data_IF_954553805197
#
_entry.id   IF_954553805197
#
_cell.length_a   1.000
_cell.length_b   1.000
_cell.length_c   1.000
_cell.angle_alpha   90.00
_cell.angle_beta   90.00
_cell.angle_gamma   90.00
#
_symmetry.space_group_name_H-M   'P 1'
#
loop_
_entity.id
_entity.type
_entity.pdbx_description
1 polymer ?
#
# COMPACT_ATOMS: atom_id res chain seq x y z
N UNK A 1 2.99 0.23 10.35
CA UNK A 1 3.69 -0.94 8.96
C UNK A 1 4.39 0.75 8.41
N UNK A 2 5.18 0.80 7.99
CA UNK A 2 6.38 1.43 7.40
C UNK A 2 6.58 0.92 5.68
N UNK A 3 5.77 1.93 4.84
CA UNK A 3 6.18 1.04 3.30
C UNK A 3 7.54 0.81 3.21
N UNK A 4 7.95 0.04 2.12
CA UNK A 4 9.28 -0.10 1.70
C UNK A 4 9.77 0.56 0.58
N UNK A 5 8.79 0.92 0.21
CA UNK A 5 9.38 1.32 -1.07
C UNK A 5 9.29 3.01 -0.93
N UNK A 6 8.58 3.38 0.01
CA UNK A 6 8.69 4.65 0.15
C UNK A 6 10.05 5.22 1.22
N UNK A 7 10.35 4.17 1.99
CA UNK A 7 11.45 3.79 2.79
C UNK A 7 12.80 3.81 2.18
N UNK A 8 12.89 3.38 0.91
CA UNK A 8 13.74 3.01 0.13
C UNK A 8 14.30 4.95 -0.56
N UNK A 9 13.05 5.75 -0.88
CA UNK A 9 12.91 6.54 -1.43
C UNK A 9 13.89 8.13 -0.03
N UNK A 10 13.58 7.04 1.14
CA UNK A 10 13.88 8.38 2.21
C UNK A 10 12.95 9.19 3.18
N UNK A 11 11.60 8.15 2.56
CA UNK A 11 10.18 8.85 3.61
C UNK A 11 9.77 7.69 4.09
N UNK A 12 9.28 7.90 5.23
CA UNK A 12 9.28 6.91 6.42
C UNK A 12 7.62 6.68 6.32
N UNK A 13 6.86 6.60 5.50
CA UNK A 13 5.53 6.82 5.39
C UNK A 13 4.54 5.38 5.89
N UNK A 14 3.60 5.53 6.67
CA UNK A 14 3.03 4.33 7.22
C UNK A 14 2.01 3.86 5.50
N UNK A 15 1.80 2.26 5.69
CA UNK A 15 0.71 1.64 4.64
C UNK A 15 -0.07 1.88 4.95
N UNK A 16 -1.25 2.06 3.98
CA UNK A 16 -2.69 1.85 4.43
C UNK A 16 -2.97 1.55 2.93
N UNK A 17 -4.56 1.74 2.82
CA UNK A 17 -5.51 1.52 1.96
C UNK A 17 -5.65 2.33 1.21
N UNK A 18 -5.51 2.01 -0.46
CA UNK A 18 -5.74 3.45 -0.94
C UNK A 18 -6.10 2.60 -2.21
N UNK A 19 -6.92 3.91 -2.98
CA UNK A 19 -7.94 2.82 -4.34
C UNK A 19 -7.74 3.64 -5.19
N UNK A 20 -7.50 2.81 -6.51
CA UNK A 20 -7.76 3.68 -8.04
C UNK A 20 -8.30 2.76 -8.90
N UNK A 21 -8.23 3.15 -9.69
CA UNK A 21 -9.26 2.15 -11.37
C UNK A 21 -9.18 1.03 -11.06
N UNK A 22 -8.21 0.12 -10.92
CA UNK A 22 -7.90 -1.31 -10.83
C UNK A 22 -8.31 -1.52 -9.24
N UNK A 23 -8.50 -1.20 -8.32
CA UNK A 23 -9.07 -1.56 -7.35
C UNK A 23 -8.55 -0.82 -5.93
N UNK A 24 -8.76 -1.86 -4.91
CA UNK A 24 -7.95 -1.19 -3.41
C UNK A 24 -6.75 -1.52 -3.39
N UNK A 25 -5.38 -1.39 -2.82
CA UNK A 25 -4.44 -1.66 -2.80
C UNK A 25 -3.46 -1.06 -1.63
N UNK A 26 -2.41 -2.00 -0.92
CA UNK A 26 -1.52 -1.21 0.02
C UNK A 26 -0.72 -0.23 -0.49
N UNK A 27 -0.53 1.21 -0.36
CA UNK A 27 0.70 1.80 -0.51
C UNK A 27 0.46 3.03 0.74
N UNK A 28 1.12 4.18 -0.03
CA UNK A 28 2.09 5.18 1.18
C UNK A 28 1.21 6.55 0.42
N UNK A 29 0.63 7.47 0.92
CA UNK A 29 0.68 9.03 0.75
C UNK A 29 1.75 9.84 1.37
N UNK A 30 2.01 11.33 0.59
CA UNK A 30 2.73 12.25 0.91
C UNK A 30 1.66 13.07 0.82
N UNK A 31 1.26 14.08 1.97
CA UNK A 31 0.21 15.16 1.64
C UNK A 31 -0.80 14.67 0.83
N UNK A 32 -1.58 13.71 1.28
CA UNK A 32 -2.87 13.13 0.47
C UNK A 32 -2.52 12.98 -0.66
N UNK A 33 -1.29 12.47 -1.69
CA UNK A 33 -1.12 12.57 -2.77
C UNK A 33 -0.21 11.17 -2.90
N UNK A 34 -0.76 10.13 -3.87
CA UNK A 34 -0.27 8.63 -3.60
C UNK A 34 0.61 8.67 -3.88
N UNK A 35 2.45 8.34 -2.85
CA UNK A 35 2.97 8.00 -3.32
C UNK A 35 4.16 6.73 -3.81
N UNK A 36 3.47 5.43 -2.80
CA UNK A 36 4.07 4.39 -3.10
C UNK A 36 3.05 3.65 -3.60
N UNK A 37 3.19 2.45 -4.50
CA UNK A 37 2.38 1.37 -4.36
C UNK A 37 3.18 0.16 -3.69
N UNK A 38 2.99 -0.20 -2.39
CA UNK A 38 3.66 -1.22 -1.85
C UNK A 38 3.11 -3.22 -1.77
N UNK A 39 1.55 -3.31 -2.46
CA UNK A 39 1.24 -4.60 -2.47
C UNK A 39 1.58 -4.57 -3.75
N UNK A 40 1.66 -6.06 -4.45
CA UNK A 40 1.50 -6.25 -5.90
C UNK A 40 0.25 -6.86 -6.04
N UNK A 41 -0.59 -6.72 -4.86
CA UNK A 41 -2.45 -6.85 -5.12
C UNK A 41 -2.74 -6.04 -4.99
N UNK A 42 -4.46 -5.84 -5.68
CA UNK A 42 -5.34 -4.93 -5.67
C UNK A 42 -6.31 -6.16 -4.93
N UNK A 43 -7.27 -5.31 -4.17
CA UNK A 43 -8.68 -6.04 -3.81
C UNK A 43 -9.57 -5.36 -4.35
N UNK A 44 -11.30 -6.08 -4.32
CA UNK A 44 -12.22 -5.54 -5.04
C UNK A 44 -13.00 -4.32 -3.80
N UNK A 45 -12.83 -4.96 -2.64
CA UNK A 45 -13.50 -4.23 -1.30
C UNK A 45 -12.57 -3.65 -0.72
N UNK A 46 -12.57 -2.28 0.30
CA UNK A 46 -12.01 -1.84 1.05
C UNK A 46 -11.88 -2.55 1.97
N UNK A 47 -12.84 -3.32 2.83
CA UNK A 47 -12.82 -4.53 3.78
C UNK A 47 -11.75 -5.35 3.50
N UNK A 48 -11.48 -6.06 2.04
CA UNK A 48 -10.93 -7.21 1.84
C UNK A 48 -8.83 -6.68 2.08
N UNK A 49 -8.83 -5.35 1.92
CA UNK A 49 -7.40 -4.83 1.57
C UNK A 49 -7.37 -4.53 3.02
N UNK A 50 -7.93 -3.81 4.30
CA UNK A 50 -8.06 -3.37 5.57
C UNK A 50 -7.55 -4.94 6.14
N UNK A 51 -8.42 -5.90 5.67
CA UNK A 51 -8.10 -7.44 6.38
C UNK A 51 -6.39 -7.78 5.74
N UNK A 52 -6.39 -7.89 4.92
CA UNK A 52 -4.69 -7.95 4.26
C UNK A 52 -3.54 -7.35 4.58
N UNK A 53 -3.92 -6.42 5.07
CA UNK A 53 -2.94 -5.39 6.25
C UNK A 53 -2.81 -5.59 7.45
N UNK A 54 -3.92 -5.98 8.03
CA UNK A 54 -4.02 -6.19 9.11
C UNK A 54 -3.35 -7.49 9.37
N UNK A 55 -3.73 -8.63 8.34
CA UNK A 55 -3.42 -10.06 8.79
C UNK A 55 -1.71 -9.83 8.22
N UNK A 56 -1.26 -8.99 7.47
CA UNK A 56 0.11 -9.15 6.95
C UNK A 56 0.02 -10.07 5.53
N UNK A 57 -1.12 -10.13 5.19
CA UNK A 57 -1.57 -11.52 3.81
C UNK A 57 -1.60 -10.68 2.62
N UNK A 58 -0.68 -10.38 2.00
CA UNK A 58 0.02 -9.68 1.03
C UNK A 58 1.42 -9.64 0.25
N UNK A 59 1.41 -9.39 -0.71
CA UNK A 59 3.06 -9.85 -1.32
C UNK A 59 3.71 -8.27 -1.59
N UNK A 60 5.03 -8.23 -0.75
CA UNK A 60 5.31 -6.77 -1.02
C UNK A 60 5.94 -6.68 -2.33
N UNK A 61 5.67 -5.18 -2.57
CA UNK A 61 6.25 -5.16 -3.77
C UNK A 61 7.71 -4.83 -3.90
N UNK A 62 8.62 -5.35 -5.05
CA UNK A 62 9.92 -4.97 -4.30
C UNK A 62 9.94 -4.10 -5.20
N UNK A 63 10.04 -3.83 -6.18
CA UNK A 63 10.37 -2.43 -7.56
C UNK A 63 9.10 -1.48 -7.39
N UNK A 64 9.03 -0.23 -7.72
CA UNK A 64 8.02 1.05 -7.90
C UNK A 64 8.11 0.70 -9.22
#
# INVERSE_FOLDING_TARGET
>A
MIGKLAASCGFHLPVQVMESAAGFYLGTTDFGIPFSRESNEYWTSEEDAKNALQSGNWTQKEVA
#
